data_IF_840500982553
#
_entry.id   IF_840500982553
#
_cell.length_a   1.000
_cell.length_b   1.000
_cell.length_c   1.000
_cell.angle_alpha   90.00
_cell.angle_beta   90.00
_cell.angle_gamma   90.00
#
_symmetry.space_group_name_H-M   'P 1'
#
loop_
_entity.id
_entity.type
_entity.pdbx_description
1 polymer ?
#
# COMPACT_ATOMS: atom_id res chain seq x y z
N UNK A 1 9.08 26.34 7.75
CA UNK A 1 10.05 25.22 8.18
C UNK A 1 11.18 24.72 7.01
N UNK A 2 12.60 24.42 7.83
CA UNK A 2 13.74 24.60 6.62
C UNK A 2 13.50 22.98 5.85
N UNK A 3 13.95 22.97 4.82
CA UNK A 3 13.47 21.28 3.63
C UNK A 3 14.10 20.35 4.85
N UNK A 4 15.22 20.69 5.21
CA UNK A 4 15.86 19.04 6.40
C UNK A 4 14.45 19.08 7.49
N UNK A 5 14.20 19.67 8.09
CA UNK A 5 12.88 19.90 8.73
C UNK A 5 11.80 19.25 8.30
N UNK A 6 11.15 19.31 7.12
CA UNK A 6 10.12 18.92 6.16
C UNK A 6 10.65 17.30 5.59
N UNK A 7 11.63 17.12 5.32
CA UNK A 7 12.22 15.64 5.45
C UNK A 7 11.70 14.63 6.45
N UNK A 8 12.44 15.04 7.60
CA UNK A 8 12.49 14.49 9.04
C UNK A 8 10.42 14.20 8.77
N UNK A 9 10.04 15.67 9.09
CA UNK A 9 8.51 15.39 8.94
C UNK A 9 7.75 14.22 8.03
N UNK A 10 8.13 14.72 6.69
CA UNK A 10 7.65 13.24 5.65
C UNK A 10 7.75 12.11 6.37
N UNK A 11 8.90 11.63 6.93
CA UNK A 11 9.89 10.75 7.20
C UNK A 11 8.94 9.87 8.10
N UNK A 12 8.35 11.10 9.63
CA UNK A 12 7.64 10.54 10.55
C UNK A 12 6.55 9.82 10.11
N UNK A 13 6.20 10.80 9.46
CA UNK A 13 4.53 10.20 8.70
C UNK A 13 4.31 8.75 8.08
N UNK A 14 5.37 9.06 7.71
CA UNK A 14 6.10 7.55 7.01
C UNK A 14 5.94 6.28 7.74
N UNK A 15 7.13 6.20 8.38
CA UNK A 15 7.36 5.14 9.42
C UNK A 15 6.10 5.42 10.50
N UNK A 16 5.30 6.29 10.83
CA UNK A 16 3.39 5.87 11.74
C UNK A 16 2.90 5.07 10.68
N UNK A 17 2.95 5.49 9.42
CA UNK A 17 2.09 4.97 8.18
C UNK A 17 1.97 3.25 7.96
N UNK A 18 3.55 3.07 8.26
CA UNK A 18 3.74 1.28 8.49
C UNK A 18 3.71 0.74 9.28
N UNK A 19 3.74 1.52 10.55
CA UNK A 19 3.87 0.84 11.75
C UNK A 19 1.99 0.58 11.95
N UNK A 20 1.04 1.66 11.58
CA UNK A 20 -0.32 1.64 11.58
C UNK A 20 -0.69 0.63 10.47
N UNK A 21 0.03 0.48 9.28
CA UNK A 21 -0.16 -0.78 8.81
C UNK A 21 0.11 -2.00 8.86
N UNK A 22 1.11 -2.02 9.61
CA UNK A 22 1.81 -3.43 10.25
C UNK A 22 0.28 -3.96 11.41
N UNK A 23 0.28 -2.96 12.15
CA UNK A 23 -0.66 -3.24 12.97
C UNK A 23 -2.18 -3.26 12.77
N UNK A 24 -2.77 -2.75 11.96
CA UNK A 24 -3.88 -3.20 11.27
C UNK A 24 -4.07 -4.34 10.38
N UNK A 25 -3.39 -4.95 9.29
CA UNK A 25 -3.21 -6.11 9.30
C UNK A 25 -3.04 -6.59 10.20
N UNK A 26 -2.44 -7.10 11.03
CA UNK A 26 -2.78 -8.62 12.48
C UNK A 26 -4.09 -8.02 13.48
N UNK A 27 -4.17 -7.04 13.51
CA UNK A 27 -5.46 -6.77 14.81
C UNK A 27 -6.50 -6.14 13.52
N UNK A 28 -6.98 -5.96 12.30
CA UNK A 28 -7.96 -5.04 11.72
C UNK A 28 -8.32 -3.54 12.33
N UNK A 29 -9.76 -3.65 12.27
CA UNK A 29 -10.48 -1.91 12.81
C UNK A 29 -10.91 -2.52 13.98
N UNK A 30 -10.83 -3.63 14.27
CA UNK A 30 -11.48 -4.28 15.82
C UNK A 30 -10.08 -4.01 16.91
N UNK A 31 -9.00 -4.13 16.45
CA UNK A 31 -8.04 -4.03 17.82
C UNK A 31 -8.03 -2.60 17.84
N UNK A 32 -8.70 -1.45 17.54
CA UNK A 32 -9.21 -0.19 17.89
C UNK A 32 -10.24 -0.23 18.77
N UNK A 33 -9.99 0.23 20.10
CA UNK A 33 -11.50 0.27 21.06
C UNK A 33 -12.51 1.01 20.93
N UNK A 34 -12.29 2.03 19.73
CA UNK A 34 -13.45 3.47 19.74
C UNK A 34 -13.84 2.78 18.27
N UNK A 35 -13.21 1.93 17.51
CA UNK A 35 -13.97 1.35 16.02
C UNK A 35 -15.14 0.15 16.68
N UNK A 36 -14.74 -0.61 17.10
CA UNK A 36 -15.81 -1.67 18.05
C UNK A 36 -16.63 -1.33 18.55
N UNK A 37 -16.51 -0.65 18.72
CA UNK A 37 -17.72 0.27 20.31
C UNK A 37 -18.37 1.36 19.75
N UNK A 38 -18.15 2.51 18.93
CA UNK A 38 -19.04 3.47 17.59
C UNK A 38 -19.63 2.71 16.74
N UNK A 39 -19.06 1.92 16.11
CA UNK A 39 -19.53 1.63 14.66
C UNK A 39 -20.53 0.36 14.81
N UNK A 40 -21.72 0.71 14.44
CA UNK A 40 -22.67 -0.38 14.32
C UNK A 40 -22.45 -1.39 13.52
N UNK A 41 -22.85 -3.19 13.90
CA UNK A 41 -22.39 -3.29 13.57
C UNK A 41 -22.60 -3.98 12.09
N UNK A 42 -24.26 -3.75 11.36
CA UNK A 42 -25.37 -3.58 10.07
C UNK A 42 -24.20 -3.07 9.11
N UNK A 43 -22.95 -1.69 9.41
CA UNK A 43 -22.77 -0.91 8.67
C UNK A 43 -21.05 -1.31 8.85
N UNK A 44 -20.46 -2.11 9.48
CA UNK A 44 -18.98 -2.26 9.59
C UNK A 44 -18.48 -2.58 8.21
N UNK A 45 -19.18 -4.16 7.80
CA UNK A 45 -18.68 -4.48 6.23
C UNK A 45 -18.59 -3.39 5.08
N UNK A 46 -20.41 -2.41 5.13
CA UNK A 46 -19.65 -1.96 3.62
C UNK A 46 -18.92 -1.11 4.02
N UNK A 47 -18.70 -0.12 5.39
CA UNK A 47 -17.56 0.90 5.85
C UNK A 47 -16.44 0.08 5.40
N UNK A 48 -16.15 -1.00 6.03
CA UNK A 48 -14.81 -1.38 5.51
C UNK A 48 -14.42 -1.66 4.52
N UNK A 49 -15.46 -2.38 3.34
CA UNK A 49 -15.17 -2.09 2.18
C UNK A 49 -15.08 -0.37 1.41
N UNK A 50 -15.52 0.53 1.72
CA UNK A 50 -15.46 1.93 1.63
C UNK A 50 -14.26 2.02 1.69
N UNK A 51 -13.74 1.91 2.98
CA UNK A 51 -12.16 1.98 3.77
C UNK A 51 -11.25 1.63 3.00
N UNK A 52 -11.48 0.51 2.24
CA UNK A 52 -10.71 -0.36 1.46
C UNK A 52 -10.50 0.15 -0.02
N UNK A 53 -11.40 0.22 -0.56
CA UNK A 53 -11.90 0.98 -1.84
C UNK A 53 -11.24 2.65 -2.36
N UNK A 54 -11.26 3.36 -1.25
CA UNK A 54 -10.75 4.33 -1.30
C UNK A 54 -9.18 4.37 -0.43
N UNK A 55 -9.12 3.76 -0.24
CA UNK A 55 -7.34 3.04 -0.21
C UNK A 55 -6.80 2.91 -1.59
N UNK A 56 -7.58 1.74 -2.27
CA UNK A 56 -6.98 1.57 -3.08
C UNK A 56 -7.03 2.58 -4.83
N UNK A 57 -8.08 3.32 -4.60
CA UNK A 57 -8.58 4.63 -5.38
C UNK A 57 -7.23 5.83 -5.04
N UNK A 58 -6.78 5.87 -3.34
CA UNK A 58 -5.31 6.77 -3.72
C UNK A 58 -4.28 6.13 -3.90
N UNK A 59 -3.92 4.91 -3.83
CA UNK A 59 -2.67 4.52 -4.42
C UNK A 59 -2.68 4.44 -5.85
N UNK A 60 -3.89 3.64 -6.27
CA UNK A 60 -3.91 4.53 -7.84
C UNK A 60 -3.56 5.67 -8.41
N UNK A 61 -4.25 6.50 -7.91
CA UNK A 61 -3.58 7.93 -8.28
C UNK A 61 -2.62 8.17 -8.22
N UNK A 62 -1.51 7.48 -6.82
CA UNK A 62 -0.30 8.02 -6.53
C UNK A 62 0.40 7.05 -7.64
N UNK A 63 0.30 5.74 -8.31
CA UNK A 63 0.39 4.89 -9.22
C UNK A 63 0.88 6.00 -10.57
N UNK A 64 -0.44 6.48 -11.11
CA UNK A 64 -0.73 7.46 -11.64
C UNK A 64 0.08 8.26 -11.94
N UNK A 65 0.00 9.41 -11.18
CA UNK A 65 0.97 10.53 -11.48
C UNK A 65 2.29 10.43 -11.02
N UNK A 66 3.12 9.45 -9.93
CA UNK A 66 4.46 9.31 -9.28
C UNK A 66 5.36 8.47 -10.96
N UNK A 67 4.61 7.55 -10.91
CA UNK A 67 4.22 6.35 -11.71
C UNK A 67 4.99 6.85 -13.53
N UNK A 68 4.15 7.64 -13.88
CA UNK A 68 4.23 8.33 -15.18
C UNK A 68 5.49 9.55 -15.10
N UNK A 69 5.25 9.91 -14.12
CA UNK A 69 6.42 11.08 -13.30
C UNK A 69 8.19 10.23 -14.05
N UNK A 70 7.97 9.12 -12.86
CA UNK A 70 9.04 8.53 -13.21
C UNK A 70 9.37 8.43 -14.40
N UNK A 71 8.63 7.58 -15.32
CA UNK A 71 9.02 7.26 -16.42
C UNK A 71 9.29 8.40 -17.66
N UNK A 72 8.21 10.10 -17.22
CA UNK A 72 8.56 10.73 -18.40
C UNK A 72 10.20 11.84 -17.95
N UNK A 73 10.85 11.69 -16.78
CA UNK A 73 12.04 12.08 -16.67
C UNK A 73 12.77 11.13 -15.77
N UNK A 74 12.82 9.80 -16.53
CA UNK A 74 13.37 8.44 -16.18
C UNK A 74 14.15 8.59 -15.22
N UNK A 75 12.96 8.94 -14.22
CA UNK A 75 13.64 9.42 -13.01
C UNK A 75 14.06 7.60 -12.28
N UNK A 76 15.22 7.07 -12.08
CA UNK A 76 15.27 5.48 -12.18
C UNK A 76 15.09 5.24 -10.50
N UNK A 77 15.16 6.39 -9.60
CA UNK A 77 15.45 5.93 -8.19
C UNK A 77 13.81 6.44 -7.89
N UNK A 78 12.77 7.45 -8.03
CA UNK A 78 11.27 6.76 -7.85
C UNK A 78 11.00 6.11 -8.79
N UNK A 79 11.19 5.24 -9.22
CA UNK A 79 10.71 4.08 -10.21
C UNK A 79 11.20 2.45 -9.31
N UNK A 80 12.60 2.63 -8.05
CA UNK A 80 12.97 2.03 -7.40
C UNK A 80 12.07 1.85 -6.13
N UNK A 81 11.70 3.29 -5.77
CA UNK A 81 10.65 3.74 -4.86
C UNK A 81 9.49 3.25 -4.93
N UNK A 82 9.10 3.31 -6.20
CA UNK A 82 7.40 2.60 -6.50
C UNK A 82 7.56 0.90 -6.32
N UNK A 83 8.23 0.42 -6.97
CA UNK A 83 8.45 -1.23 -7.09
C UNK A 83 8.68 -1.90 -5.51
N UNK A 84 9.54 -0.90 -4.32
CA UNK A 84 9.57 -1.29 -3.00
C UNK A 84 7.96 -1.60 -2.24
N UNK A 85 7.46 -0.19 -2.65
CA UNK A 85 6.04 0.36 -2.23
C UNK A 85 5.15 -1.14 -2.61
N UNK A 86 4.96 -1.22 -3.88
CA UNK A 86 4.69 -2.54 -4.72
C UNK A 86 4.74 -4.04 -4.21
N UNK A 87 5.93 -4.02 -4.12
CA UNK A 87 6.48 -5.45 -3.58
C UNK A 87 5.92 -5.17 -1.96
N UNK A 88 6.14 -4.58 -1.26
CA UNK A 88 6.20 -4.59 -0.05
C UNK A 88 4.38 -5.08 0.30
N UNK A 89 3.74 -4.24 -0.03
CA UNK A 89 2.19 -4.63 -0.32
C UNK A 89 2.07 -5.85 -1.02
N UNK A 90 2.29 -6.39 -1.54
CA UNK A 90 1.85 -8.04 -2.42
C UNK A 90 2.89 -8.94 -1.50
N UNK A 91 3.76 -8.66 -0.99
CA UNK A 91 4.79 -9.64 0.12
C UNK A 91 3.62 -9.92 1.08
N UNK A 92 3.28 -8.76 1.87
CA UNK A 92 2.79 -9.25 3.24
C UNK A 92 0.90 -9.62 2.66
N UNK A 93 0.19 -9.12 1.85
CA UNK A 93 -0.61 -9.85 1.52
C UNK A 93 -0.77 -11.54 1.23
N UNK A 94 0.14 -11.85 0.67
CA UNK A 94 0.02 -13.32 0.10
C UNK A 94 1.35 -14.10 1.56
N UNK A 95 1.52 -12.96 2.28
CA UNK A 95 2.27 -13.57 3.52
C UNK A 95 0.78 -14.19 4.63
N UNK A 96 -0.13 -12.91 4.64
CA UNK A 96 -0.88 -13.39 4.89
C UNK A 96 -2.65 -14.09 4.13
N UNK A 97 -2.40 -14.26 2.91
CA UNK A 97 -3.27 -15.52 2.44
C UNK A 97 -2.62 -16.54 2.49
N UNK A 98 -1.55 -17.29 2.88
CA UNK A 98 -0.82 -18.02 3.23
C UNK A 98 -1.66 -18.46 4.28
N UNK A 99 -0.91 -17.53 5.12
CA UNK A 99 -1.13 -18.02 6.62
C UNK A 99 -3.10 -18.33 6.49
N UNK A 100 -3.53 -17.68 6.12
CA UNK A 100 -5.22 -18.03 6.10
C UNK A 100 -5.76 -19.31 4.97
N UNK A 101 -4.89 -19.34 4.40
CA UNK A 101 -5.07 -20.73 3.58
C UNK A 101 -6.06 -19.78 1.98
N UNK A 102 -5.74 -18.69 1.65
CA UNK A 102 -6.39 -17.87 0.75
C UNK A 102 -5.65 -18.13 -0.51
N UNK A 103 -5.66 -19.47 -1.58
CA UNK A 103 -4.39 -19.72 -2.23
C UNK A 103 -4.86 -18.36 -3.62
N UNK A 104 -6.44 -18.46 -3.92
CA UNK A 104 -6.61 -18.04 -5.09
C UNK A 104 -5.66 -16.45 -5.04
N UNK A 105 -6.19 -15.74 -3.83
CA UNK A 105 -5.45 -14.92 -3.60
C UNK A 105 -3.75 -14.14 -4.02
N UNK A 106 -3.20 -15.03 -3.52
CA UNK A 106 -1.54 -15.62 -3.97
C UNK A 106 -1.54 -15.79 -5.90
N UNK A 107 -2.66 -16.58 -6.65
CA UNK A 107 -2.48 -16.07 -7.83
C UNK A 107 -2.74 -14.70 -8.38
N UNK A 108 -3.85 -13.90 -7.63
CA UNK A 108 -3.98 -12.60 -8.13
C UNK A 108 -2.99 -11.70 -7.34
N UNK A 109 -1.91 -11.78 -6.49
CA UNK A 109 -0.85 -11.14 -6.15
C UNK A 109 0.03 -11.06 -6.90
N UNK A 110 0.66 -12.40 -7.16
CA UNK A 110 1.32 -12.61 -8.58
C UNK A 110 1.39 -12.03 -9.67
N UNK A 111 0.26 -12.29 -10.03
CA UNK A 111 -0.21 -11.43 -11.54
C UNK A 111 0.06 -9.92 -11.06
N UNK A 112 -0.83 -9.01 -10.16
CA UNK A 112 -0.40 -7.85 -9.79
C UNK A 112 0.90 -7.86 -9.54
N UNK A 113 1.75 -8.62 -9.27
CA UNK A 113 3.30 -8.06 -8.76
C UNK A 113 3.85 -8.44 -10.35
N UNK A 114 3.67 -8.72 -11.35
CA UNK A 114 3.92 -8.99 -12.57
C UNK A 114 3.43 -7.89 -13.41
N UNK A 115 2.44 -7.41 -13.19
CA UNK A 115 1.65 -6.44 -14.09
C UNK A 115 2.17 -5.01 -13.72
N UNK A 116 2.25 -4.57 -12.66
CA UNK A 116 3.23 -3.23 -11.62
C UNK A 116 4.40 -3.29 -12.02
N UNK A 117 4.68 -4.18 -11.29
CA UNK A 117 6.63 -4.60 -11.01
C UNK A 117 7.21 -4.11 -12.62
N UNK A 118 6.93 -5.56 -13.49
CA UNK A 118 7.32 -5.40 -14.90
C UNK A 118 7.65 -3.91 -15.66
N UNK A 119 6.78 -3.15 -15.95
CA UNK A 119 7.12 -1.98 -16.40
C UNK A 119 8.49 -1.05 -15.58
N UNK A 120 8.21 -1.07 -14.43
CA UNK A 120 9.00 -0.47 -13.66
C UNK A 120 10.85 -1.05 -12.93
N UNK A 121 10.60 -1.99 -13.21
CA UNK A 121 11.80 -2.84 -13.05
C UNK A 121 12.56 -2.77 -14.55
N UNK A 122 12.08 -2.59 -15.60
CA UNK A 122 12.61 -2.78 -16.99
C UNK A 122 12.98 -1.38 -17.23
N UNK A 123 12.12 -0.13 -16.70
CA UNK A 123 12.43 1.30 -17.01
C UNK A 123 13.93 1.63 -16.22
N UNK A 124 13.61 1.04 -14.71
CA UNK A 124 14.85 1.34 -13.82
C UNK A 124 16.26 0.83 -13.98
N UNK A 125 16.30 0.06 -15.24
CA UNK A 125 17.51 -0.26 -16.01
C UNK A 125 17.97 0.11 -17.11
N UNK A 126 17.07 0.66 -18.17
CA UNK A 126 17.75 1.52 -19.29
C UNK A 126 17.43 2.68 -18.84
#
# INVERSE_FOLDING_TARGET
>A
MKRNGLIVWISVIGIVGILFGIFYAFFGLAGLPPYGALISKDVITPWSNGLYGSIFIAFSVLLFFAGRHAFRKNDKELMKILLYGIYSWLIVEAAFSLYYGVYFNLGVDLALAMFLGYPLIKGSKE
#
